data_IF_036507086904
#
_entry.id   IF_036507086904
#
_cell.length_a   1.000
_cell.length_b   1.000
_cell.length_c   1.000
_cell.angle_alpha   90.00
_cell.angle_beta   90.00
_cell.angle_gamma   90.00
#
_symmetry.space_group_name_H-M   'P 1'
#
loop_
_entity.id
_entity.type
_entity.pdbx_description
1 polymer ?
#
# COMPACT_ATOMS: atom_id res chain seq x y z
N UNK A 1 -14.42 -31.16 10.30
CA UNK A 1 -13.71 -30.91 9.24
C UNK A 1 -12.70 -31.83 8.54
N UNK A 2 -12.59 -31.97 7.18
CA UNK A 2 -11.72 -32.97 6.39
C UNK A 2 -10.41 -31.90 6.12
N UNK A 3 -9.50 -31.99 6.40
CA UNK A 3 -8.22 -31.80 6.44
C UNK A 3 -7.85 -32.45 5.44
N UNK A 4 -7.62 -31.88 4.22
CA UNK A 4 -7.25 -32.47 2.87
C UNK A 4 -5.17 -32.52 3.01
N UNK A 5 -5.03 -33.26 2.91
CA UNK A 5 -3.18 -33.19 2.92
C UNK A 5 -2.69 -31.70 2.09
N UNK A 6 -2.12 -31.09 2.85
CA UNK A 6 -1.25 -29.78 1.74
C UNK A 6 0.33 -30.30 0.92
N UNK A 7 -0.26 -30.08 -0.17
CA UNK A 7 0.78 -30.59 -1.14
C UNK A 7 1.22 -29.33 -1.86
N UNK A 8 2.65 -29.15 -1.46
CA UNK A 8 3.22 -28.12 -1.85
C UNK A 8 3.64 -28.16 -3.87
N UNK A 9 2.84 -27.63 -4.38
CA UNK A 9 3.11 -27.18 -5.59
C UNK A 9 4.02 -26.71 -6.46
N UNK A 10 4.74 -25.59 -5.40
CA UNK A 10 5.65 -24.77 -5.77
C UNK A 10 6.50 -24.22 -4.62
N UNK A 11 7.71 -24.78 -4.69
CA UNK A 11 8.25 -24.11 -3.65
C UNK A 11 9.60 -23.16 -4.01
N UNK A 12 10.13 -22.64 -3.26
CA UNK A 12 11.36 -21.25 -3.42
C UNK A 12 11.83 -21.01 -2.02
N UNK A 13 13.26 -21.42 -2.28
CA UNK A 13 13.63 -20.75 -1.04
C UNK A 13 14.67 -19.81 -1.60
N UNK A 14 14.98 -18.71 -0.84
CA UNK A 14 15.98 -17.69 -1.48
C UNK A 14 17.46 -17.34 -1.61
N UNK A 15 17.66 -19.25 -0.51
CA UNK A 15 19.31 -19.62 -0.86
C UNK A 15 19.44 -20.63 -1.33
N UNK A 16 18.21 -21.29 -2.45
CA UNK A 16 18.04 -22.43 -3.27
C UNK A 16 17.85 -21.78 -4.66
N UNK A 17 19.02 -21.73 -5.49
CA UNK A 17 19.44 -21.94 -6.71
C UNK A 17 18.72 -22.95 -7.52
N UNK A 18 17.74 -23.54 -7.27
CA UNK A 18 17.31 -24.48 -8.15
C UNK A 18 16.34 -24.90 -7.75
N UNK A 19 15.25 -24.64 -9.37
CA UNK A 19 13.75 -24.71 -8.90
C UNK A 19 12.94 -26.15 -8.46
N UNK A 20 12.28 -26.17 -7.70
CA UNK A 20 11.55 -27.05 -7.14
C UNK A 20 10.79 -27.46 -7.08
N UNK A 21 9.65 -27.51 -8.69
CA UNK A 21 8.77 -27.92 -8.30
C UNK A 21 8.18 -29.74 -8.30
N UNK A 22 7.45 -29.46 -7.17
CA UNK A 22 7.60 -30.96 -6.89
C UNK A 22 5.49 -31.42 -6.77
N UNK A 23 5.24 -32.99 -7.32
CA UNK A 23 6.08 -33.55 -7.54
C UNK A 23 6.06 -33.48 -9.13
N UNK A 24 6.56 -34.22 -10.56
CA UNK A 24 6.58 -34.11 -11.46
C UNK A 24 5.30 -34.28 -12.23
N UNK A 25 4.05 -34.67 -11.36
CA UNK A 25 2.31 -34.68 -12.06
C UNK A 25 2.19 -33.31 -12.34
N UNK A 26 2.59 -32.30 -10.66
CA UNK A 26 1.92 -31.09 -10.52
C UNK A 26 2.60 -30.66 -11.86
N UNK A 27 4.04 -30.52 -11.92
CA UNK A 27 4.49 -29.37 -13.09
C UNK A 27 3.73 -29.90 -14.75
N UNK A 28 2.98 -30.90 -14.97
CA UNK A 28 2.72 -31.40 -15.89
C UNK A 28 1.18 -30.45 -15.77
N UNK A 29 0.17 -30.33 -14.70
CA UNK A 29 -0.97 -29.72 -14.19
C UNK A 29 -0.59 -27.77 -14.28
N UNK A 30 0.71 -27.85 -13.59
CA UNK A 30 1.04 -25.80 -13.94
C UNK A 30 1.47 -25.60 -15.24
N UNK A 31 2.22 -26.29 -15.90
CA UNK A 31 3.11 -25.70 -17.61
C UNK A 31 2.46 -26.90 -18.82
N UNK A 32 1.79 -27.94 -18.57
CA UNK A 32 1.85 -29.28 -19.53
C UNK A 32 2.94 -29.71 -19.61
N UNK A 33 3.26 -30.64 -20.90
CA UNK A 33 4.50 -31.15 -20.79
C UNK A 33 5.24 -30.10 -21.68
N UNK A 34 4.98 -29.35 -21.92
CA UNK A 34 6.78 -28.82 -23.21
C UNK A 34 7.73 -28.64 -22.09
N UNK A 35 9.09 -28.94 -22.62
CA UNK A 35 9.69 -28.96 -22.10
C UNK A 35 10.85 -27.36 -21.96
N UNK A 36 10.32 -26.71 -23.13
CA UNK A 36 10.70 -25.13 -22.91
C UNK A 36 10.34 -24.24 -21.61
N UNK A 37 9.07 -24.11 -21.81
CA UNK A 37 8.37 -23.82 -20.49
C UNK A 37 9.23 -24.46 -19.26
N UNK A 38 9.59 -26.02 -18.99
CA UNK A 38 9.92 -26.32 -17.59
C UNK A 38 11.45 -25.17 -17.40
N UNK A 39 12.24 -25.29 -18.67
CA UNK A 39 13.72 -24.63 -19.04
C UNK A 39 13.11 -23.16 -18.50
N UNK A 40 12.44 -22.39 -18.86
CA UNK A 40 12.27 -21.39 -18.84
C UNK A 40 12.23 -20.84 -17.48
N UNK A 41 11.41 -21.96 -16.30
CA UNK A 41 11.13 -21.66 -15.23
C UNK A 41 12.13 -22.36 -14.80
N UNK A 42 13.19 -22.61 -14.95
CA UNK A 42 14.13 -22.82 -14.39
C UNK A 42 14.91 -21.95 -13.94
N UNK A 43 15.14 -21.13 -15.20
CA UNK A 43 15.54 -19.37 -15.41
C UNK A 43 15.25 -18.66 -14.90
N UNK A 44 13.75 -18.54 -14.57
CA UNK A 44 13.34 -17.16 -14.09
C UNK A 44 13.37 -17.63 -12.91
N UNK A 45 13.29 -18.79 -12.32
CA UNK A 45 13.36 -18.96 -11.08
C UNK A 45 15.03 -18.85 -10.49
N UNK A 46 16.19 -18.88 -11.16
CA UNK A 46 17.53 -18.53 -11.26
C UNK A 46 17.82 -16.96 -11.12
N UNK A 47 17.37 -16.25 -11.63
CA UNK A 47 17.16 -15.18 -11.96
C UNK A 47 16.73 -14.12 -10.78
N UNK A 48 15.32 -14.59 -10.12
CA UNK A 48 14.43 -14.38 -9.00
C UNK A 48 15.03 -14.58 -7.96
N UNK A 49 16.49 -15.44 -7.74
CA UNK A 49 16.73 -16.22 -6.16
C UNK A 49 18.31 -14.78 -6.71
N UNK A 50 18.60 -15.17 -7.17
CA UNK A 50 20.01 -13.80 -7.82
C UNK A 50 19.40 -12.08 -7.32
N UNK A 51 18.21 -12.10 -7.96
CA UNK A 51 17.94 -10.96 -7.35
C UNK A 51 17.05 -10.71 -6.10
N UNK A 52 17.16 -11.25 -5.42
CA UNK A 52 16.19 -11.85 -4.22
C UNK A 52 14.82 -11.41 -3.95
N UNK A 53 14.12 -11.78 -5.12
CA UNK A 53 13.05 -11.57 -5.69
C UNK A 53 12.06 -12.78 -5.51
N UNK A 54 10.79 -12.89 -5.10
CA UNK A 54 9.96 -13.76 -5.23
C UNK A 54 9.49 -14.59 -6.56
N UNK A 55 9.63 -15.32 -6.79
CA UNK A 55 9.13 -16.36 -8.05
C UNK A 55 7.73 -15.86 -8.21
N UNK A 56 7.07 -16.26 -7.02
CA UNK A 56 5.47 -16.20 -7.28
C UNK A 56 4.87 -14.87 -7.63
N UNK A 57 5.60 -13.43 -7.20
CA UNK A 57 4.98 -12.97 -7.63
C UNK A 57 5.95 -11.68 -8.83
N UNK A 58 6.87 -11.92 -9.52
CA UNK A 58 7.20 -11.98 -10.62
C UNK A 58 6.09 -12.31 -12.10
N UNK A 59 6.65 -11.07 -12.81
CA UNK A 59 5.90 -11.26 -13.68
C UNK A 59 5.81 -12.21 -14.50
N UNK A 60 7.15 -12.36 -14.91
CA UNK A 60 8.25 -13.52 -15.54
C UNK A 60 6.95 -15.34 -15.06
N UNK A 61 6.62 -15.44 -13.82
CA UNK A 61 5.82 -16.53 -14.14
C UNK A 61 4.47 -16.40 -14.59
N UNK A 62 3.74 -15.39 -14.28
CA UNK A 62 1.98 -14.81 -14.87
C UNK A 62 2.18 -15.13 -16.46
N UNK A 63 3.07 -15.25 -17.44
CA UNK A 63 3.67 -15.55 -18.35
C UNK A 63 3.84 -16.72 -18.97
N UNK A 64 4.35 -17.52 -17.97
CA UNK A 64 4.69 -18.89 -18.45
C UNK A 64 3.51 -19.47 -18.08
N UNK A 65 2.40 -18.84 -16.75
CA UNK A 65 0.93 -20.00 -16.53
C UNK A 65 0.59 -19.62 -17.78
N UNK A 66 0.22 -18.46 -18.22
CA UNK A 66 -0.93 -17.91 -19.36
C UNK A 66 -0.33 -19.08 -20.89
N UNK A 67 1.11 -19.52 -20.66
CA UNK A 67 1.46 -19.94 -21.93
C UNK A 67 1.41 -21.99 -21.53
N UNK A 68 1.45 -22.11 -20.55
CA UNK A 68 1.02 -23.20 -20.06
C UNK A 68 -0.11 -23.60 -20.61
N UNK A 69 -0.32 -24.51 -20.64
CA UNK A 69 -1.80 -25.57 -21.51
C UNK A 69 -2.64 -26.30 -20.34
N UNK A 70 -2.14 -25.84 -19.41
CA UNK A 70 -2.67 -26.30 -17.75
C UNK A 70 -3.76 -25.74 -16.80
N UNK A 71 -3.96 -24.37 -16.80
CA UNK A 71 -4.10 -24.45 -15.23
C UNK A 71 -4.48 -22.99 -15.16
N UNK A 72 -5.96 -22.31 -16.06
CA UNK A 72 -6.44 -21.22 -15.52
C UNK A 72 -6.90 -21.12 -13.84
N UNK A 73 -7.20 -22.21 -13.28
CA UNK A 73 -7.05 -22.28 -11.69
C UNK A 73 -6.34 -21.14 -10.99
N UNK A 74 -4.78 -21.87 -11.63
CA UNK A 74 -3.68 -21.55 -10.62
C UNK A 74 -2.95 -20.23 -11.19
N UNK A 75 -3.15 -19.88 -12.59
CA UNK A 75 -3.19 -18.68 -12.85
C UNK A 75 -4.15 -17.37 -11.84
N UNK A 76 -5.44 -18.06 -12.12
CA UNK A 76 -5.94 -17.22 -11.22
C UNK A 76 -6.00 -17.22 -10.03
N UNK A 77 -5.43 -18.07 -9.02
CA UNK A 77 -5.30 -17.90 -7.83
C UNK A 77 -3.91 -17.16 -7.44
N UNK A 78 -3.14 -17.15 -8.23
CA UNK A 78 -1.77 -16.41 -7.92
C UNK A 78 -1.95 -14.78 -8.43
N UNK A 79 -2.59 -14.71 -9.85
CA UNK A 79 -3.27 -13.48 -9.99
C UNK A 79 -4.38 -12.86 -8.73
N UNK A 80 -4.87 -13.25 -8.21
CA UNK A 80 -5.79 -12.91 -7.06
C UNK A 80 -5.01 -12.41 -6.01
N UNK A 81 -3.59 -13.44 -5.37
CA UNK A 81 -2.78 -13.46 -4.54
C UNK A 81 -2.10 -12.22 -4.68
N UNK A 82 -1.56 -11.78 -6.03
CA UNK A 82 -0.62 -10.58 -6.31
C UNK A 82 -1.28 -9.75 -6.17
N UNK A 83 -2.75 -9.32 -6.53
CA UNK A 83 -3.59 -8.38 -6.47
C UNK A 83 -3.62 -7.97 -5.16
N UNK A 84 -4.10 -9.00 -4.37
CA UNK A 84 -3.91 -8.53 -2.97
C UNK A 84 -3.01 -8.29 -1.90
N UNK A 85 -1.60 -8.77 -2.09
CA UNK A 85 -0.22 -8.32 -2.15
C UNK A 85 -0.05 -6.89 -2.16
N UNK A 86 0.12 -6.81 -3.51
CA UNK A 86 0.01 -5.34 -4.20
C UNK A 86 -0.86 -3.97 -4.41
N UNK A 87 -2.24 -4.72 -4.01
CA UNK A 87 -3.29 -3.59 -3.87
C UNK A 87 -4.01 -3.41 -2.85
N UNK A 88 -4.23 -4.20 -2.11
CA UNK A 88 -5.17 -4.83 -1.01
C UNK A 88 -4.72 -4.60 -0.05
N UNK A 89 -3.20 -5.54 0.60
CA UNK A 89 -2.31 -5.58 1.58
C UNK A 89 -1.69 -4.12 1.83
N UNK A 90 -2.09 -3.59 2.44
CA UNK A 90 -1.16 -2.38 2.94
C UNK A 90 -0.15 -2.37 4.72
N UNK A 91 1.39 -2.49 4.76
CA UNK A 91 2.06 -2.76 5.72
C UNK A 91 2.83 -1.51 6.04
N UNK A 92 2.35 -0.89 7.31
CA UNK A 92 2.90 0.39 7.98
C UNK A 92 3.82 -0.14 8.92
N UNK A 93 5.38 0.25 9.01
CA UNK A 93 5.82 0.15 10.19
C UNK A 93 6.22 1.35 10.41
N UNK A 94 6.50 1.58 12.28
CA UNK A 94 7.06 2.48 13.02
C UNK A 94 8.18 2.72 13.26
N UNK A 95 9.01 1.62 12.76
CA UNK A 95 10.71 1.76 12.75
C UNK A 95 11.13 2.19 11.57
N UNK A 96 10.84 2.91 10.44
CA UNK A 96 11.29 2.98 9.32
C UNK A 96 11.82 1.98 8.31
N UNK A 97 11.76 0.62 8.85
CA UNK A 97 12.65 -0.37 8.09
C UNK A 97 11.41 -1.65 7.35
N UNK A 98 10.15 -0.86 7.15
CA UNK A 98 8.96 -1.30 6.06
C UNK A 98 9.01 -0.61 4.77
N UNK A 99 8.14 -1.05 4.29
CA UNK A 99 7.39 -0.92 2.81
C UNK A 99 6.94 0.93 3.11
N UNK A 100 6.24 1.38 4.07
CA UNK A 100 5.83 2.57 4.57
C UNK A 100 5.90 2.80 5.74
N UNK A 101 7.23 4.01 6.32
CA UNK A 101 7.49 4.19 7.77
C UNK A 101 6.22 5.30 7.77
N UNK A 102 5.30 4.98 9.15
CA UNK A 102 4.86 6.03 9.67
C UNK A 102 5.21 7.30 9.96
N UNK A 103 4.30 7.94 9.77
CA UNK A 103 4.77 9.43 9.27
C UNK A 103 6.16 10.14 8.38
N UNK A 104 6.33 9.31 7.13
CA UNK A 104 7.04 9.97 6.31
C UNK A 104 6.28 10.17 5.54
N UNK A 105 5.13 9.84 4.84
CA UNK A 105 4.72 9.88 3.26
C UNK A 105 2.69 9.81 3.77
N UNK A 106 2.21 10.49 3.02
CA UNK A 106 1.03 10.30 2.88
C UNK A 106 0.91 8.80 1.48
N UNK A 107 0.68 7.95 1.54
CA UNK A 107 0.13 6.91 0.45
C UNK A 107 -1.40 7.42 -0.28
N UNK A 108 -1.64 8.16 -1.07
CA UNK A 108 -2.39 8.31 -2.20
C UNK A 108 -3.14 6.94 -2.83
N UNK A 109 -3.56 6.10 -2.50
CA UNK A 109 -4.40 5.31 -3.23
C UNK A 109 -5.49 6.19 -4.16
N UNK A 110 -5.29 5.61 -5.53
CA UNK A 110 -6.58 6.09 -6.67
C UNK A 110 -6.79 5.20 -7.34
N UNK A 111 -7.97 4.47 -7.92
CA UNK A 111 -8.72 4.07 -9.11
C UNK A 111 -8.16 4.32 -10.53
N UNK A 112 -7.29 4.19 -11.60
CA UNK A 112 -7.26 4.52 -12.68
C UNK A 112 -8.01 3.24 -13.52
N UNK A 113 -9.25 3.51 -14.81
CA UNK A 113 -9.96 2.46 -14.82
C UNK A 113 -9.98 1.27 -14.55
N UNK A 114 -9.30 -0.11 -14.45
CA UNK A 114 -9.50 -1.35 -13.93
C UNK A 114 -8.24 -1.46 -13.01
N UNK A 115 -7.38 -0.28 -12.80
CA UNK A 115 -6.00 -0.44 -12.27
C UNK A 115 -6.05 -0.05 -10.87
N UNK A 116 -5.59 -0.17 -9.82
CA UNK A 116 -5.03 0.36 -8.59
C UNK A 116 -3.79 1.36 -9.09
N UNK A 117 -3.27 2.94 -8.79
CA UNK A 117 -2.74 3.29 -8.35
C UNK A 117 -2.47 3.76 -7.31
N UNK A 118 -1.19 3.88 -6.68
CA UNK A 118 -0.45 4.18 -5.57
C UNK A 118 0.63 5.62 -6.17
N UNK A 119 0.23 6.69 -5.12
CA UNK A 119 1.19 7.76 -5.28
C UNK A 119 1.99 7.83 -3.68
N UNK A 120 3.30 8.07 -3.72
CA UNK A 120 3.39 8.37 -2.25
C UNK A 120 3.97 9.51 -1.96
N UNK A 121 3.39 10.67 -1.03
CA UNK A 121 3.67 12.18 -1.16
C UNK A 121 4.26 12.09 0.41
N UNK A 122 5.55 12.59 0.32
CA UNK A 122 6.87 13.00 1.42
C UNK A 122 5.83 14.02 2.45
N UNK A 123 5.92 13.73 3.32
CA UNK A 123 5.39 15.30 4.41
C UNK A 123 6.00 16.08 4.71
N UNK A 124 7.31 15.89 4.66
CA UNK A 124 7.90 17.08 4.98
C UNK A 124 9.10 17.86 3.69
N UNK A 125 9.31 16.59 2.69
CA UNK A 125 9.58 17.65 1.61
C UNK A 125 8.52 17.86 0.34
N UNK A 126 9.73 18.60 -0.16
CA UNK A 126 8.53 18.28 -2.26
C UNK A 126 8.93 17.35 -2.54
N UNK A 127 8.27 17.16 -3.56
CA UNK A 127 8.09 15.83 -4.38
C UNK A 127 7.58 16.44 -6.17
N UNK A 128 8.05 15.76 -7.02
CA UNK A 128 7.49 16.04 -8.14
C UNK A 128 6.68 14.71 -8.57
N UNK A 129 5.19 15.02 -9.12
CA UNK A 129 4.44 14.00 -9.52
C UNK A 129 3.94 14.27 -10.69
N UNK A 130 3.59 13.47 -11.75
CA UNK A 130 2.82 13.44 -12.82
C UNK A 130 1.50 14.12 -12.70
N UNK A 131 1.58 15.28 -13.85
CA UNK A 131 0.42 16.03 -14.51
C UNK A 131 -0.97 15.43 -13.96
N UNK A 132 -1.02 13.67 -14.32
CA UNK A 132 -2.49 13.68 -14.19
C UNK A 132 -2.78 12.65 -12.91
N UNK A 133 -1.42 12.74 -12.40
CA UNK A 133 -2.06 11.84 -10.60
C UNK A 133 -2.33 13.67 -9.86
N UNK A 134 -1.52 14.42 -9.88
CA UNK A 134 -1.72 16.12 -9.02
C UNK A 134 -3.02 15.95 -9.28
N UNK A 135 -4.46 15.88 -9.84
CA UNK A 135 -5.80 16.07 -9.48
C UNK A 135 -6.18 15.03 -9.29
N UNK A 136 -6.08 13.60 -9.00
CA UNK A 136 -6.50 12.58 -8.63
C UNK A 136 -5.68 12.67 -6.39
N UNK A 137 -4.75 13.22 -6.72
CA UNK A 137 -4.18 13.31 -5.31
C UNK A 137 -4.70 14.46 -4.86
N UNK A 138 -5.16 15.57 -5.12
CA UNK A 138 -6.07 16.84 -4.51
C UNK A 138 -7.36 16.03 -4.17
N UNK A 139 -7.97 14.98 -4.96
CA UNK A 139 -8.94 14.73 -4.77
C UNK A 139 -9.29 14.06 -3.71
N UNK A 140 -8.12 13.07 -3.37
CA UNK A 140 -8.09 12.24 -2.23
C UNK A 140 -7.58 13.24 -0.91
N UNK A 141 -6.58 14.38 -1.12
CA UNK A 141 -6.53 15.31 0.10
C UNK A 141 -8.18 15.59 0.91
N UNK A 142 -8.66 16.28 -0.27
CA UNK A 142 -10.28 16.70 0.06
C UNK A 142 -11.14 15.76 0.88
N UNK A 143 -11.05 14.22 0.50
CA UNK A 143 -11.72 13.12 1.61
C UNK A 143 -10.76 13.26 2.90
N UNK A 144 -9.35 13.16 2.59
CA UNK A 144 -8.73 13.22 4.24
C UNK A 144 -9.26 14.39 5.00
N UNK A 145 -9.48 15.67 4.42
CA UNK A 145 -9.43 17.17 5.33
C UNK A 145 -11.29 16.53 5.80
N UNK A 146 -11.84 16.12 5.24
CA UNK A 146 -13.45 15.65 5.69
C UNK A 146 -13.63 14.88 6.96
N UNK A 147 -12.64 13.75 7.00
CA UNK A 147 -12.51 13.52 8.28
C UNK A 147 -11.28 13.67 9.40
N UNK A 148 -10.32 14.87 9.10
CA UNK A 148 -9.59 15.33 9.22
C UNK A 148 -10.18 16.50 10.35
N UNK A 149 -10.76 17.27 9.84
CA UNK A 149 -11.70 17.91 10.21
C UNK A 149 -12.80 17.42 11.24
N UNK A 150 -13.12 16.48 11.80
CA UNK A 150 -14.09 15.70 12.51
C UNK A 150 -13.17 15.56 14.08
N UNK A 151 -11.57 14.89 13.55
CA UNK A 151 -11.19 14.15 14.54
C UNK A 151 -10.39 15.69 14.83
N UNK A 152 -9.82 16.49 14.13
CA UNK A 152 -8.92 17.87 14.62
C UNK A 152 -9.45 18.99 14.18
N UNK A 153 -10.12 19.85 15.07
CA UNK A 153 -10.76 20.69 14.39
C UNK A 153 -10.05 21.95 13.91
N UNK A 154 -10.41 22.39 12.87
CA UNK A 154 -9.11 23.41 12.06
C UNK A 154 -8.32 23.14 12.19
N UNK A 155 -7.57 21.77 11.41
CA UNK A 155 -7.01 21.14 10.77
C UNK A 155 -7.65 20.74 9.25
N UNK A 156 -6.81 21.48 8.26
CA UNK A 156 -6.85 21.41 6.96
C UNK A 156 -5.37 21.29 6.35
N UNK A 157 -5.68 19.98 5.45
CA UNK A 157 -3.93 20.21 4.61
C UNK A 157 -4.20 20.28 3.09
N UNK A 158 -3.24 20.71 2.09
CA UNK A 158 -3.80 21.23 0.98
C UNK A 158 -2.34 20.91 0.17
N UNK A 159 -2.33 20.69 -0.99
CA UNK A 159 -0.56 20.60 -2.05
C UNK A 159 -0.74 22.04 -2.34
N UNK A 160 0.81 22.66 -1.74
CA UNK A 160 0.94 23.25 -2.74
C UNK A 160 2.23 23.19 -3.75
N UNK A 161 1.13 24.27 -5.08
CA UNK A 161 2.04 23.84 -5.87
C UNK A 161 3.29 25.43 -6.22
N UNK A 162 4.32 24.14 -6.26
CA UNK A 162 5.77 24.87 -6.76
C UNK A 162 6.19 25.03 -7.85
N UNK A 163 5.95 24.93 -9.07
CA UNK A 163 5.99 25.48 -9.99
C UNK A 163 6.17 23.49 -10.87
N UNK A 164 6.17 23.96 -12.41
CA UNK A 164 6.74 22.61 -13.17
C UNK A 164 7.78 21.99 -13.30
N UNK A 165 7.81 20.59 -13.50
CA UNK A 165 9.38 20.21 -13.47
C UNK A 165 9.69 18.77 -13.84
N UNK A 166 10.07 18.05 -14.52
CA UNK A 166 9.72 16.70 -15.36
C UNK A 166 9.98 15.91 -14.27
N UNK A 167 9.41 14.72 -14.19
CA UNK A 167 9.93 13.54 -13.34
C UNK A 167 10.92 12.60 -13.66
N UNK A 168 11.66 12.10 -13.02
CA UNK A 168 12.77 10.51 -13.06
C UNK A 168 12.45 10.15 -14.42
N UNK A 169 11.23 9.93 -14.81
CA UNK A 169 11.36 9.07 -16.59
C UNK A 169 10.85 10.36 -17.88
N UNK A 170 11.06 11.80 -17.45
CA UNK A 170 11.07 12.40 -18.39
C UNK A 170 9.54 13.11 -18.47
N UNK A 171 8.49 13.04 -17.78
CA UNK A 171 7.24 13.28 -18.31
C UNK A 171 7.24 14.54 -17.53
N UNK A 172 6.03 15.50 -17.94
CA UNK A 172 5.69 16.79 -17.37
C UNK A 172 5.05 16.57 -16.09
N UNK A 173 5.47 16.90 -14.70
CA UNK A 173 5.06 16.90 -13.82
C UNK A 173 5.20 18.33 -13.41
N UNK A 174 4.37 18.32 -12.24
CA UNK A 174 4.00 19.68 -10.94
C UNK A 174 4.82 19.30 -9.43
N UNK A 175 5.98 20.11 -9.31
CA UNK A 175 6.12 20.23 -8.37
C UNK A 175 5.16 20.39 -7.04
N UNK A 176 5.33 19.68 -5.81
CA UNK A 176 3.62 19.83 -4.79
C UNK A 176 5.04 19.51 -3.35
N UNK A 177 4.35 20.28 -2.69
CA UNK A 177 4.71 20.22 -0.95
C UNK A 177 3.46 20.22 -0.25
N UNK A 178 3.22 19.03 0.61
CA UNK A 178 1.93 19.22 1.48
C UNK A 178 2.14 20.36 2.51
N UNK A 179 1.24 20.85 2.74
CA UNK A 179 0.93 21.93 3.89
C UNK A 179 -0.23 21.79 4.48
N UNK A 180 -0.19 22.52 5.60
CA UNK A 180 -1.39 22.79 6.69
C UNK A 180 -2.15 24.34 6.08
N UNK A 181 -3.30 24.37 6.03
CA UNK A 181 -3.75 25.64 5.77
C UNK A 181 -4.38 26.35 7.10
N UNK A 182 -4.25 27.39 7.84
CA UNK A 182 -4.87 28.08 8.68
C UNK A 182 -5.23 29.58 7.98
N UNK A 183 -6.63 29.90 8.44
CA UNK A 183 -6.96 30.88 8.74
C UNK A 183 -5.87 32.48 9.86
N UNK A 184 -5.47 33.22 9.19
CA UNK A 184 -5.14 33.97 10.16
C UNK A 184 -5.57 34.73 10.83
N UNK A 185 -5.39 34.86 11.85
CA UNK A 185 -6.56 35.57 13.01
C UNK A 185 -6.66 37.24 12.58
N UNK A 186 -7.89 37.31 12.63
CA UNK A 186 -8.28 39.14 11.82
C UNK A 186 -8.37 39.24 10.72
N UNK A 187 -8.15 38.38 9.81
CA UNK A 187 -7.85 38.47 8.46
C UNK A 187 -8.35 37.15 7.75
N UNK A 188 -9.15 37.44 6.65
CA UNK A 188 -9.16 36.29 5.52
C UNK A 188 -8.26 35.89 4.80
N UNK A 189 -6.73 35.93 5.25
CA UNK A 189 -5.95 35.85 4.84
C UNK A 189 -5.78 33.98 4.92
N UNK A 190 -5.21 33.20 4.01
CA UNK A 190 -4.85 31.85 4.14
C UNK A 190 -3.61 31.76 3.84
N UNK A 191 -2.26 31.36 5.03
CA UNK A 191 -1.76 30.99 5.13
C UNK A 191 -1.22 29.34 5.19
N UNK A 192 0.02 29.24 4.58
CA UNK A 192 0.29 28.24 4.16
C UNK A 192 1.44 27.56 5.04
N UNK A 193 1.44 26.36 5.89
CA UNK A 193 2.88 26.04 6.76
C UNK A 193 3.24 24.62 6.52
N UNK A 194 4.41 24.24 5.78
CA UNK A 194 4.88 22.93 5.95
C UNK A 194 4.61 22.10 6.73
N UNK A 195 4.12 20.79 6.38
CA UNK A 195 4.05 19.95 7.05
C UNK A 195 5.18 19.21 7.51
N UNK A 196 6.35 19.52 7.69
CA UNK A 196 7.35 19.00 8.29
C UNK A 196 7.60 19.80 9.69
N UNK A 197 6.95 20.77 10.10
CA UNK A 197 6.58 21.74 11.19
C UNK A 197 6.05 21.52 11.98
N UNK A 198 4.41 20.31 11.79
CA UNK A 198 3.81 19.51 12.87
C UNK A 198 4.55 18.34 13.79
N UNK A 199 3.57 18.21 14.44
CA UNK A 199 4.15 17.38 15.26
C UNK A 199 4.11 16.24 14.52
N UNK A 200 5.04 15.44 15.66
CA UNK A 200 5.02 13.79 14.74
C UNK A 200 3.51 12.83 14.84
N UNK A 201 3.06 13.52 16.01
CA UNK A 201 1.83 12.83 16.36
C UNK A 201 0.99 12.74 14.95
N UNK A 202 0.67 14.47 14.37
CA UNK A 202 -0.15 14.93 13.54
C UNK A 202 0.10 14.04 12.36
N UNK A 203 1.62 14.34 11.88
CA UNK A 203 2.27 13.51 10.96
C UNK A 203 2.01 12.07 10.36
N UNK A 204 2.02 11.30 11.66
CA UNK A 204 1.64 9.99 11.89
C UNK A 204 0.06 9.54 11.47
N UNK A 205 -0.82 10.64 12.15
CA UNK A 205 -2.45 10.34 11.65
C UNK A 205 -2.43 11.14 10.35
N UNK A 206 -1.62 11.63 9.46
CA UNK A 206 -1.74 12.43 8.16
C UNK A 206 -1.45 11.05 7.35
N UNK A 207 -0.11 10.37 7.73
CA UNK A 207 0.06 9.29 6.60
C UNK A 207 -0.59 8.06 6.78
N UNK A 208 -2.01 7.55 7.75
CA UNK A 208 -2.59 6.52 7.80
C UNK A 208 -3.85 6.89 7.52
N UNK A 209 -4.30 8.27 7.86
CA UNK A 209 -5.95 8.45 7.94
C UNK A 209 -5.91 8.24 6.13
N UNK A 210 -5.75 8.44 5.04
CA UNK A 210 -5.70 7.34 3.81
C UNK A 210 -6.61 6.46 3.80
N UNK A 211 -5.37 5.21 4.54
CA UNK A 211 -5.62 3.86 4.16
C UNK A 211 -6.62 3.47 5.30
N UNK A 212 -6.79 4.10 6.41
CA UNK A 212 -8.18 3.98 7.30
C UNK A 212 -9.61 4.31 6.42
N UNK A 213 -9.28 5.38 5.99
CA UNK A 213 -10.61 5.63 4.72
C UNK A 213 -10.83 4.52 4.15
N UNK A 214 -10.06 4.10 3.38
CA UNK A 214 -10.08 3.00 1.96
C UNK A 214 -10.20 1.81 2.81
N UNK A 215 -9.66 1.64 3.42
CA UNK A 215 -10.48 0.29 4.49
C UNK A 215 -11.61 0.31 5.39
N UNK A 216 -11.94 1.63 5.90
CA UNK A 216 -13.68 1.64 6.22
C UNK A 216 -14.31 1.78 4.95
N UNK A 217 -14.42 2.12 4.14
CA UNK A 217 -15.03 1.89 2.40
C UNK A 217 -15.05 0.64 1.68
N UNK A 218 -14.01 -0.44 2.03
CA UNK A 218 -13.68 -1.71 0.95
C UNK A 218 -13.60 -2.85 1.87
N UNK A 219 -14.04 -3.59 1.71
CA UNK A 219 -14.40 -5.03 2.08
C UNK A 219 -13.04 -6.22 1.41
N UNK A 220 -12.34 -5.16 0.65
CA UNK A 220 -11.30 -5.64 0.14
C UNK A 220 -9.55 -5.46 0.63
N UNK A 221 -9.83 -4.22 1.41
CA UNK A 221 -8.29 -3.51 2.02
C UNK A 221 -8.14 -4.50 3.15
N UNK A 222 -7.05 -4.82 3.21
CA UNK A 222 -6.50 -4.92 4.83
C UNK A 222 -5.25 -4.19 5.07
N UNK A 223 -5.64 -3.59 6.12
CA UNK A 223 -4.12 -2.33 6.60
C UNK A 223 -3.86 -3.06 8.12
N UNK A 224 -3.01 -3.47 7.65
CA UNK A 224 -1.37 -3.98 9.29
C UNK A 224 -1.03 -2.68 9.84
N UNK A 225 -0.72 -2.68 10.97
CA UNK A 225 0.09 -1.56 11.47
C UNK A 225 0.77 -1.86 12.59
N UNK A 226 1.83 -1.82 12.65
CA UNK A 226 2.46 -2.15 13.58
C UNK A 226 3.13 -0.62 14.61
N UNK A 227 2.76 -1.02 16.04
CA UNK A 227 2.83 0.14 16.78
C UNK A 227 1.82 1.31 16.55
N UNK A 228 0.47 0.86 16.05
CA UNK A 228 0.26 1.92 15.98
C UNK A 228 -0.42 3.01 16.80
N UNK A 229 -0.03 2.74 18.09
CA UNK A 229 -0.60 3.74 19.30
C UNK A 229 0.86 4.97 19.33
N UNK A 230 1.98 4.47 18.73
CA UNK A 230 2.83 5.12 18.91
C UNK A 230 3.12 6.58 18.97
N UNK A 231 2.76 7.51 19.54
CA UNK A 231 3.13 9.26 19.21
C UNK A 231 1.70 9.70 18.62
N UNK A 232 0.72 9.10 18.96
CA UNK A 232 -0.81 9.67 18.78
C UNK A 232 -1.26 9.74 19.89
N UNK A 233 -2.37 10.47 19.92
CA UNK A 233 -3.12 10.72 21.28
C UNK A 233 -4.14 9.67 21.21
N UNK A 234 -4.24 9.00 22.61
CA UNK A 234 -4.80 8.02 22.75
C UNK A 234 -6.17 8.30 22.81
N UNK A 235 -6.87 9.08 22.99
CA UNK A 235 -8.55 9.49 22.62
C UNK A 235 -8.59 9.71 21.06
N UNK A 236 -7.80 10.08 20.89
CA UNK A 236 -7.98 10.29 18.92
C UNK A 236 -7.79 8.56 18.27
N UNK A 237 -6.86 7.97 18.70
CA UNK A 237 -7.06 6.26 18.32
C UNK A 237 -8.15 5.71 18.72
N UNK A 238 -8.50 5.64 20.43
CA UNK A 238 -9.80 5.20 20.46
C UNK A 238 -11.15 5.68 19.63
N UNK A 239 -11.62 7.12 19.10
CA UNK A 239 -12.25 7.08 18.15
C UNK A 239 -12.40 6.54 16.87
N UNK A 240 -10.79 6.49 16.33
CA UNK A 240 -10.38 5.72 14.62
C UNK A 240 -10.83 4.07 15.02
N UNK A 241 -10.61 3.61 16.20
CA UNK A 241 -10.56 1.97 16.17
C UNK A 241 -12.24 1.93 16.80
N UNK A 242 -12.58 2.39 17.27
CA UNK A 242 -14.58 2.43 17.45
C UNK A 242 -14.94 3.03 15.80
N UNK A 243 -15.07 3.60 15.15
CA UNK A 243 -15.50 4.50 13.74
C UNK A 243 -15.01 2.88 12.82
N UNK A 244 -14.02 2.03 12.65
CA UNK A 244 -13.18 0.41 12.22
C UNK A 244 -14.52 -0.08 12.79
N UNK A 245 -14.71 -0.77 14.15
CA UNK A 245 -15.44 -1.27 14.66
C UNK A 245 -17.21 -1.43 13.96
N UNK A 246 -17.49 -0.32 14.23
CA UNK A 246 -18.88 -0.21 14.16
C UNK A 246 -19.17 -0.46 12.87
N UNK A 247 -18.38 0.24 11.91
CA UNK A 247 -18.73 0.39 9.95
C UNK A 247 -17.56 -0.19 9.05
N UNK A 248 -16.59 -0.10 9.72
CA UNK A 248 -15.44 -0.58 8.96
C UNK A 248 -15.57 -1.52 8.15
N UNK A 249 -15.72 -2.17 6.53
CA UNK A 249 -15.82 -2.77 5.67
C UNK A 249 -14.67 -3.79 5.48
N UNK A 250 -13.20 -3.45 5.48
CA UNK A 250 -11.99 -4.16 5.48
C UNK A 250 -11.65 -4.21 6.93
N UNK A 251 -10.21 -4.78 6.75
CA UNK A 251 -9.70 -5.42 7.49
C UNK A 251 -8.46 -4.09 8.23
N UNK A 252 -8.85 -4.26 9.52
CA UNK A 252 -7.44 -3.97 10.31
C UNK A 252 -6.60 -4.65 11.23
N UNK A 253 -5.64 -5.20 11.58
CA UNK A 253 -4.62 -5.92 11.96
C UNK A 253 -3.81 -4.68 12.59
N UNK A 254 -3.84 -4.78 13.77
CA UNK A 254 -2.53 -3.67 14.41
C UNK A 254 -1.62 -4.16 15.98
N UNK A 255 -0.62 -3.70 16.32
CA UNK A 255 0.28 -3.85 17.12
C UNK A 255 -0.04 -2.75 18.02
N UNK A 256 -0.16 -2.88 19.48
CA UNK A 256 -0.34 -1.74 20.65
C UNK A 256 0.65 -2.11 21.59
N UNK A 257 1.10 -1.25 22.54
CA UNK A 257 1.79 -1.32 23.86
C UNK A 257 0.52 -0.99 24.59
N UNK A 258 -0.08 -0.08 24.62
CA UNK A 258 -1.42 0.50 25.25
C UNK A 258 -2.40 0.04 24.84
N UNK A 259 -3.03 -0.33 25.64
CA UNK A 259 -4.62 -1.05 25.55
C UNK A 259 -5.85 -0.41 25.71
N UNK A 260 -5.88 0.50 26.36
CA UNK A 260 -6.68 1.85 26.64
C UNK A 260 -7.67 2.25 25.89
N UNK A 261 -7.42 2.45 24.23
CA UNK A 261 -8.30 2.75 23.49
C UNK A 261 -8.99 0.99 22.60
N UNK A 262 -8.86 0.12 23.73
CA UNK A 262 -9.39 -1.02 23.18
C UNK A 262 -10.84 -1.03 24.21
N UNK A 263 -10.71 -0.07 25.70
CA UNK A 263 -11.66 -0.53 26.50
C UNK A 263 -12.58 0.54 26.59
N UNK A 264 -12.62 1.72 25.42
CA UNK A 264 -13.51 2.80 25.31
C UNK A 264 -14.78 2.27 24.01
#
# INVERSE_FOLDING_TARGET
>A
GVWTRMNTILECRSADTKAVIIPDTKKRELFGKDPQLLDELRITKMLCAKEHRSLLFSDEIFVLLQRGSGSTLWYHMLATLRHFAGASLFVINSRGAGLNPMGAELPVIYRMDRSLGQLKLPLEQPAVIPAIEFSLARQVIGTINVVLHEIIPGMEIALATLGNEFTEKGELGVRVQLVRTAVKAGSNDVMQLPLKYESEGIKKIISILHLFICAYNSPGITLAIDELDSGIYEYLLGELLQIMQKSGLGQLIFTSHNLRPLEM
#
